data_IF_926328521783
#
_entry.id   IF_926328521783
#
_cell.length_a   1.000
_cell.length_b   1.000
_cell.length_c   1.000
_cell.angle_alpha   90.00
_cell.angle_beta   90.00
_cell.angle_gamma   90.00
#
_symmetry.space_group_name_H-M   'P 1'
#
loop_
_entity.id
_entity.type
_entity.pdbx_description
1 polymer ?
#
# COMPACT_ATOMS: atom_id res chain seq x y z
N UNK A 1 10.83 0.35 12.83
CA UNK A 1 10.30 -1.05 12.19
C UNK A 1 9.55 -0.30 11.34
N UNK A 2 9.75 -1.33 10.08
CA UNK A 2 8.94 -0.82 8.58
C UNK A 2 7.78 -1.42 8.32
N UNK A 3 6.29 -1.13 8.73
CA UNK A 3 5.48 -1.71 8.68
C UNK A 3 4.58 -1.02 7.71
N UNK A 4 4.15 -1.91 7.11
CA UNK A 4 3.87 -3.69 7.44
C UNK A 4 4.91 -4.15 7.21
N UNK A 5 5.11 -5.77 7.48
CA UNK A 5 5.62 -6.72 7.02
C UNK A 5 5.65 -7.04 5.64
N UNK A 6 6.59 -7.58 5.14
CA UNK A 6 6.81 -8.07 3.61
C UNK A 6 6.15 -9.19 3.68
N UNK A 7 6.43 -10.12 4.19
CA UNK A 7 5.45 -11.49 4.65
C UNK A 7 3.74 -11.00 4.26
N UNK A 8 3.70 -10.57 4.83
CA UNK A 8 2.16 -9.94 4.59
C UNK A 8 1.86 -9.57 3.47
N UNK A 9 2.31 -8.74 2.80
CA UNK A 9 2.26 -8.19 1.80
C UNK A 9 2.23 -8.86 0.23
N UNK A 10 3.37 -10.11 0.50
CA UNK A 10 3.56 -11.40 -0.17
C UNK A 10 2.78 -12.21 -0.39
N UNK A 11 2.00 -12.49 0.43
CA UNK A 11 1.02 -12.96 0.47
C UNK A 11 -0.54 -12.63 -0.29
N UNK A 12 -0.32 -11.29 -0.47
CA UNK A 12 -1.78 -10.58 -0.92
C UNK A 12 -1.20 -10.72 -2.42
N UNK A 13 0.33 -9.89 -2.64
CA UNK A 13 0.67 -9.79 -3.77
C UNK A 13 2.10 -10.71 -4.54
N UNK A 14 1.85 -12.08 -4.77
CA UNK A 14 3.12 -12.60 -4.79
C UNK A 14 4.18 -11.91 -5.57
N UNK A 15 4.46 -11.26 -6.05
CA UNK A 15 5.59 -10.89 -6.50
C UNK A 15 5.98 -9.29 -6.00
N UNK A 16 7.50 -9.25 -5.76
CA UNK A 16 8.16 -8.03 -5.46
C UNK A 16 7.94 -7.32 -6.34
N UNK A 17 8.28 -7.24 -7.50
CA UNK A 17 8.13 -6.26 -8.52
C UNK A 17 6.68 -5.73 -8.81
N UNK A 18 5.74 -6.64 -8.61
CA UNK A 18 4.04 -5.80 -8.29
C UNK A 18 4.32 -5.15 -7.19
N UNK A 19 4.60 -5.53 -6.35
CA UNK A 19 4.07 -5.46 -5.01
C UNK A 19 4.78 -3.32 -5.16
N UNK A 20 6.05 -3.56 -5.68
CA UNK A 20 6.82 -2.06 -5.59
C UNK A 20 5.96 -1.45 -6.48
N UNK A 21 5.14 -1.49 -7.65
CA UNK A 21 4.98 -0.71 -9.01
C UNK A 21 3.59 -0.77 -8.25
N UNK A 22 2.38 -1.28 -7.82
CA UNK A 22 1.55 -0.84 -7.18
C UNK A 22 1.87 -0.09 -6.04
N UNK A 23 2.44 -0.18 -4.85
CA UNK A 23 2.57 0.93 -3.65
C UNK A 23 2.76 1.83 -4.88
N UNK A 24 3.80 2.35 -5.48
CA UNK A 24 4.77 3.34 -6.04
C UNK A 24 3.23 3.94 -6.72
N UNK A 25 2.65 3.54 -7.46
CA UNK A 25 1.45 4.24 -7.62
C UNK A 25 0.06 4.74 -7.04
N UNK A 26 -0.21 3.62 -6.35
CA UNK A 26 -0.86 3.95 -5.38
C UNK A 26 -0.53 5.52 -4.11
N UNK A 27 0.64 5.26 -3.45
CA UNK A 27 1.41 6.60 -3.22
C UNK A 27 1.15 7.47 -3.60
N UNK A 28 1.75 7.75 -5.33
CA UNK A 28 1.20 9.25 -6.13
C UNK A 28 0.20 9.86 -6.02
N UNK A 29 -1.28 8.76 -5.81
CA UNK A 29 -2.45 8.77 -6.14
C UNK A 29 -2.68 10.04 -4.73
N UNK A 30 -2.10 9.37 -3.51
CA UNK A 30 -2.42 9.55 -2.03
C UNK A 30 -1.48 11.55 -2.12
N UNK A 31 -0.89 11.18 -2.55
CA UNK A 31 0.19 12.17 -2.95
C UNK A 31 -0.49 13.50 -3.53
N UNK A 32 -1.08 13.35 -4.72
CA UNK A 32 -2.05 13.61 -5.11
C UNK A 32 -3.38 14.40 -4.56
N UNK A 33 -3.50 14.18 -3.48
CA UNK A 33 -5.02 14.24 -2.61
C UNK A 33 -6.36 13.24 -2.53
N UNK A 34 -5.47 12.58 -3.59
CA UNK A 34 -7.25 10.62 -3.10
C UNK A 34 -6.67 10.71 -1.47
N UNK A 35 -8.25 10.33 -1.01
CA UNK A 35 -7.93 9.96 0.14
C UNK A 35 -7.41 8.23 0.75
N UNK A 36 -6.52 8.15 1.56
CA UNK A 36 -6.21 7.13 2.12
C UNK A 36 -7.77 6.22 2.87
N UNK A 37 -8.02 5.21 2.31
CA UNK A 37 -8.42 3.90 2.51
C UNK A 37 -8.06 3.42 3.90
N UNK A 38 -7.24 3.70 4.49
CA UNK A 38 -6.89 2.74 5.81
C UNK A 38 -7.44 4.01 7.48
N UNK A 39 -8.20 3.26 7.91
CA UNK A 39 -8.69 4.23 8.94
C UNK A 39 -8.02 4.26 10.10
N UNK A 40 -7.33 5.47 10.39
CA UNK A 40 -5.98 5.33 11.53
C UNK A 40 -4.39 5.50 11.07
N UNK A 41 -4.09 5.94 9.79
CA UNK A 41 -2.70 4.79 9.26
C UNK A 41 -1.59 5.26 10.26
N UNK A 42 -0.91 3.85 10.28
CA UNK A 42 0.36 3.77 11.40
C UNK A 42 1.70 4.45 10.64
N UNK A 43 1.75 4.60 9.24
CA UNK A 43 2.56 5.56 8.39
C UNK A 43 1.70 7.28 7.99
N UNK A 44 2.65 7.53 8.17
CA UNK A 44 2.74 9.38 7.80
C UNK A 44 2.78 9.47 6.40
N UNK A 45 3.99 8.57 5.99
CA UNK A 45 4.39 8.67 4.61
C UNK A 45 3.08 7.91 3.49
N UNK A 46 3.27 8.39 2.51
CA UNK A 46 2.23 7.97 1.41
C UNK A 46 2.04 6.66 0.87
N UNK A 47 3.67 6.14 0.93
CA UNK A 47 4.31 4.88 0.45
C UNK A 47 3.88 3.91 1.77
N UNK A 48 4.07 4.34 3.12
CA UNK A 48 3.68 3.41 3.49
C UNK A 48 1.72 3.36 4.43
N UNK A 49 1.30 4.23 3.88
CA UNK A 49 -0.39 4.11 3.95
C UNK A 49 -0.41 3.52 2.53
N UNK A 50 -0.02 3.28 1.33
CA UNK A 50 -0.43 2.17 0.48
C UNK A 50 -0.18 1.03 0.38
N UNK A 51 0.91 0.47 1.75
CA UNK A 51 0.99 -0.75 1.72
C UNK A 51 0.13 -0.98 3.21
N UNK A 52 0.04 -0.47 3.89
CA UNK A 52 -1.42 -0.59 4.50
C UNK A 52 -2.43 -1.01 3.75
N UNK A 53 -2.95 0.15 2.76
CA UNK A 53 -4.31 0.06 2.14
C UNK A 53 -4.29 -1.30 1.51
N UNK A 54 -3.05 -2.33 0.90
CA UNK A 54 -2.78 -3.39 0.52
C UNK A 54 -2.73 -4.52 1.31
N UNK A 55 -2.38 -4.26 2.49
CA UNK A 55 -2.62 -5.06 3.67
C UNK A 55 -4.28 -5.51 4.07
N UNK A 56 -5.08 -4.59 3.91
CA UNK A 56 -5.87 -4.37 4.61
C UNK A 56 -7.01 -4.82 3.60
N UNK A 57 -6.66 -4.98 2.06
CA UNK A 57 -7.56 -5.40 1.14
C UNK A 57 -8.23 -4.47 0.80
N UNK A 58 -7.72 -2.86 0.82
CA UNK A 58 -8.77 -1.64 0.59
C UNK A 58 -8.59 -1.46 -1.09
N UNK A 59 -7.32 -2.01 -1.71
CA UNK A 59 -7.07 -1.74 -2.85
C UNK A 59 -7.39 -2.58 -3.98
N UNK A 60 -8.39 -2.28 -4.88
CA UNK A 60 -8.69 -3.36 -5.69
C UNK A 60 -7.93 -3.30 -7.02
N UNK A 61 -6.99 -4.10 -7.08
CA UNK A 61 -5.32 -4.40 -7.74
C UNK A 61 -5.89 -5.09 -9.19
N UNK A 62 -6.41 -4.01 -10.09
CA UNK A 62 -6.70 -3.94 -11.23
C UNK A 62 -5.44 -4.15 -12.31
N UNK A 63 -4.74 -5.28 -13.27
CA UNK A 63 -3.70 -4.96 -13.66
C UNK A 63 -4.62 -5.04 -15.25
#
# INVERSE_FOLDING_TARGET
>A
MRYPSIDKLLDIVPSKYKLVIISAKRAKQIDQGDPVRVENPKCVKSVGQALEEIVEGKLNIKF
#
